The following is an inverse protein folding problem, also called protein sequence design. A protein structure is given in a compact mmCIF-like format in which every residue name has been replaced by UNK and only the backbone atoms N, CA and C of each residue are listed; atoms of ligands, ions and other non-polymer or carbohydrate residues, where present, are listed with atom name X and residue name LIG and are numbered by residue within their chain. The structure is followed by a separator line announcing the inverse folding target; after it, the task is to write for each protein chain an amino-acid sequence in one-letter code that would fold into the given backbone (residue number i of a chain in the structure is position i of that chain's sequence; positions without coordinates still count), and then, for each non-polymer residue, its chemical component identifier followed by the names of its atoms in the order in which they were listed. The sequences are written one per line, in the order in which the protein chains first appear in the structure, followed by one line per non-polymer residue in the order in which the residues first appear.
data_IF_797523963956
#
_entry.id   IF_797523963956
#
_cell.length_a   1.000
_cell.length_b   1.000
_cell.length_c   1.000
_cell.angle_alpha   90.00
_cell.angle_beta   90.00
_cell.angle_gamma   90.00
#
_symmetry.space_group_name_H-M   'P 1'
#
loop_
_entity.id
_entity.type
_entity.pdbx_description
1 polymer ?
#
# COMPACT_ATOMS: atom_id res chain seq x y z
N UNK A 1 1.56 1.02 -3.21
CA UNK A 1 1.60 2.01 -1.66
C UNK A 1 2.47 3.10 -1.84
N UNK A 2 3.59 2.81 -2.19
CA UNK A 2 4.97 3.56 -1.84
C UNK A 2 4.69 4.90 -1.51
N UNK A 3 3.90 5.29 -3.20
CA UNK A 3 3.20 6.58 -3.90
C UNK A 3 2.51 7.42 -3.00
N UNK A 4 1.48 6.75 -2.00
CA UNK A 4 0.93 7.74 -1.02
C UNK A 4 2.25 8.38 0.16
N UNK A 5 2.84 7.99 0.48
CA UNK A 5 3.41 8.81 1.57
C UNK A 5 4.16 9.89 0.50
N UNK A 6 4.03 9.79 -0.52
CA UNK A 6 4.21 11.24 -1.03
C UNK A 6 3.69 12.11 -1.01
N UNK A 7 2.13 11.68 -0.59
CA UNK A 7 0.91 13.13 -0.47
C UNK A 7 0.81 13.94 1.14
N UNK A 8 2.21 12.76 2.26
CA UNK A 8 2.33 13.54 3.67
C UNK A 8 3.49 14.34 3.67
N UNK A 9 4.68 14.05 2.86
CA UNK A 9 5.60 15.07 2.39
C UNK A 9 5.18 16.79 2.39
N UNK A 10 4.58 17.50 1.92
CA UNK A 10 4.07 19.07 2.15
C UNK A 10 3.51 19.12 4.07
N UNK A 11 3.39 18.02 4.52
CA UNK A 11 2.98 17.77 6.13
C UNK A 11 4.40 17.66 7.43
N UNK A 12 5.40 16.94 6.48
CA UNK A 12 6.93 16.78 7.01
C UNK A 12 7.30 18.07 7.42
N UNK A 13 8.15 18.30 8.70
CA UNK A 13 8.82 18.94 9.35
C UNK A 13 10.43 19.25 8.13
N UNK A 14 10.41 17.92 7.72
CA UNK A 14 12.03 18.18 6.91
C UNK A 14 11.57 17.44 5.65
N UNK A 15 11.30 18.15 4.61
CA UNK A 15 11.09 17.79 3.46
C UNK A 15 11.95 17.11 2.88
N UNK A 16 13.27 17.65 2.69
CA UNK A 16 14.73 16.98 2.12
C UNK A 16 14.70 15.39 2.40
N UNK A 17 14.75 15.39 3.94
CA UNK A 17 15.07 14.19 4.46
C UNK A 17 14.01 13.22 4.16
N UNK A 18 12.81 13.11 3.43
CA UNK A 18 12.28 12.50 2.58
C UNK A 18 12.37 10.97 2.42
N UNK A 19 13.48 11.08 1.07
CA UNK A 19 14.08 10.53 0.49
C UNK A 19 15.06 9.22 1.39
N UNK A 20 15.46 9.65 2.38
CA UNK A 20 16.26 9.02 3.30
C UNK A 20 15.29 8.83 4.66
N UNK A 21 14.34 8.79 4.72
CA UNK A 21 13.59 8.52 5.94
C UNK A 21 12.47 7.18 5.14
N UNK A 22 12.74 7.36 3.93
CA UNK A 22 11.64 6.42 2.65
C UNK A 22 12.24 5.29 2.80
N UNK A 23 13.73 5.47 2.38
CA UNK A 23 14.74 4.23 2.29
C UNK A 23 14.86 3.19 3.33
N UNK A 24 14.80 4.29 4.53
CA UNK A 24 15.05 3.33 6.17
C UNK A 24 13.73 2.81 6.04
N UNK A 25 12.90 3.41 6.06
CA UNK A 25 11.30 2.63 6.10
C UNK A 25 11.21 1.56 5.49
N UNK A 26 11.76 1.16 4.06
CA UNK A 26 11.74 0.64 2.92
C UNK A 26 12.62 -0.64 3.33
N UNK A 27 13.82 -0.13 4.12
CA UNK A 27 14.55 -1.41 4.43
C UNK A 27 14.15 -2.11 5.61
N UNK A 28 13.32 -1.47 6.33
CA UNK A 28 12.96 -1.69 7.98
C UNK A 28 12.02 -2.95 7.47
N UNK A 29 10.96 -2.56 6.77
CA UNK A 29 10.29 -3.19 6.48
C UNK A 29 10.28 -4.60 5.48
N UNK A 30 11.40 -4.34 4.42
CA UNK A 30 11.73 -6.16 3.98
C UNK A 30 12.70 -6.52 4.47
N UNK A 31 13.09 -6.28 5.52
CA UNK A 31 13.82 -7.53 6.40
C UNK A 31 12.66 -7.84 7.09
N UNK A 32 12.47 -6.80 7.97
CA UNK A 32 11.03 -7.74 8.62
C UNK A 32 9.99 -8.51 7.96
N UNK A 33 9.63 -8.41 6.91
CA UNK A 33 9.15 -9.35 5.74
C UNK A 33 9.63 -10.65 5.33
N UNK A 34 10.74 -10.42 5.34
CA UNK A 34 11.62 -11.56 5.16
C UNK A 34 11.76 -12.58 6.17
N UNK A 35 11.87 -11.93 7.67
CA UNK A 35 12.13 -12.60 8.57
C UNK A 35 10.50 -13.37 8.96
N UNK A 36 9.53 -12.51 8.85
CA UNK A 36 8.10 -13.08 9.33
C UNK A 36 8.32 -14.70 7.64
N UNK A 37 8.26 -14.21 6.09
CA UNK A 37 8.38 -15.05 5.61
C UNK A 37 8.84 -16.18 5.62
N UNK A 38 10.09 -16.57 6.45
CA UNK A 38 11.36 -17.33 6.05
C UNK A 38 10.57 -18.29 7.72
N UNK A 39 10.33 -17.73 8.85
CA UNK A 39 9.66 -17.99 9.81
C UNK A 39 8.52 -19.23 9.55
N UNK A 40 7.39 -18.72 8.44
CA UNK A 40 6.35 -19.48 7.91
C UNK A 40 6.87 -20.43 7.12
N UNK A 41 8.38 -20.31 6.25
CA UNK A 41 7.93 -21.58 5.26
C UNK A 41 9.09 -22.85 6.62
N UNK A 42 9.44 -22.42 7.69
CA UNK A 42 10.34 -23.11 8.40
C UNK A 42 9.41 -23.74 9.04
N UNK A 43 8.13 -23.44 9.98
CA UNK A 43 7.45 -23.89 10.70
C UNK A 43 6.11 -24.86 9.13
N UNK A 44 5.80 -24.24 8.28
CA UNK A 44 4.98 -24.99 7.75
C UNK A 44 5.44 -25.35 6.61
N UNK A 45 6.92 -25.44 6.11
CA UNK A 45 6.97 -26.14 4.91
C UNK A 45 6.23 -26.15 3.99
N UNK A 46 6.42 -26.91 2.93
CA UNK A 46 5.38 -27.46 2.19
C UNK A 46 3.65 -27.28 2.33
N UNK A 47 2.92 -26.85 3.20
CA UNK A 47 1.84 -26.34 3.84
C UNK A 47 1.92 -24.81 3.24
N UNK A 48 3.36 -24.32 3.49
CA UNK A 48 2.79 -22.61 3.44
C UNK A 48 2.73 -22.13 1.57
N UNK A 49 2.79 -23.24 0.84
CA UNK A 49 1.94 -22.83 -0.46
C UNK A 49 0.65 -23.27 -0.81
N UNK A 50 -0.19 -23.76 0.12
CA UNK A 50 -1.57 -23.78 0.06
C UNK A 50 -1.83 -23.08 1.29
N UNK A 51 -1.33 -22.51 1.99
CA UNK A 51 -2.15 -22.10 2.76
C UNK A 51 -2.34 -20.40 2.58
N UNK A 52 -3.69 -20.17 2.49
CA UNK A 52 -3.58 -18.58 2.05
C UNK A 52 -3.61 -17.38 2.77
N UNK A 53 -2.90 -17.65 3.91
CA UNK A 53 -2.81 -17.33 5.64
C UNK A 53 -1.54 -18.06 6.23
N UNK A 54 -0.63 -17.90 5.45
CA UNK A 54 0.82 -18.44 6.35
C UNK A 54 1.07 -18.02 8.01
N UNK A 55 0.75 -16.71 7.90
CA UNK A 55 1.10 -16.23 9.56
C UNK A 55 0.56 -16.98 10.48
N UNK A 56 -0.69 -16.90 10.17
CA UNK A 56 -1.95 -16.98 10.87
C UNK A 56 -1.91 -18.65 11.25
N UNK A 57 -1.45 -19.45 10.15
CA UNK A 57 -1.88 -20.85 10.41
C UNK A 57 -0.66 -21.23 11.06
N UNK A 58 0.43 -20.45 11.01
CA UNK A 58 2.10 -21.19 11.93
C UNK A 58 1.42 -19.99 13.31
N UNK A 59 0.27 -19.22 13.52
CA UNK A 59 -0.04 -18.84 15.09
C UNK A 59 -1.16 -19.88 15.97
N UNK A 60 -1.94 -20.32 14.87
CA UNK A 60 -3.04 -21.47 15.54
C UNK A 60 -2.03 -23.11 15.74
N UNK A 61 -0.84 -23.32 15.13
CA UNK A 61 0.04 -24.55 15.49
C UNK A 61 0.82 -24.19 16.56
N UNK A 62 0.94 -23.37 17.08
CA UNK A 62 1.61 -22.73 18.31
C UNK A 62 0.58 -22.62 19.57
N UNK A 63 -0.96 -22.72 19.55
CA UNK A 63 -2.02 -22.98 20.11
C UNK A 63 -2.43 -24.49 20.51
N UNK A 64 -1.89 -25.25 19.88
CA UNK A 64 -1.50 -26.98 20.09
C UNK A 64 -0.99 -27.67 21.23
N UNK A 65 0.14 -26.24 21.23
CA UNK A 65 1.14 -26.76 22.32
C UNK A 65 0.89 -26.40 23.89
N UNK A 66 -0.36 -26.14 23.37
CA UNK A 66 -1.34 -25.69 25.17
C UNK A 66 -0.47 -24.63 25.89
N UNK A 67 0.51 -23.92 25.39
CA UNK A 67 1.34 -22.40 26.54
C UNK A 67 0.96 -21.58 26.00
N UNK A 68 0.52 -21.17 24.76
CA UNK A 68 -0.45 -19.74 24.00
C UNK A 68 -1.80 -20.09 23.49
N UNK A 69 -2.61 -20.24 24.31
CA UNK A 69 -3.80 -20.10 24.00
C UNK A 69 -4.71 -19.07 23.22
N UNK A 70 -3.87 -18.15 23.34
CA UNK A 70 -4.74 -16.45 22.97
C UNK A 70 -3.88 -16.03 21.54
N UNK A 71 -2.95 -16.26 21.28
CA UNK A 71 -2.00 -15.42 20.52
C UNK A 71 -2.73 -14.96 18.94
N UNK A 72 -3.92 -16.25 18.70
CA UNK A 72 -4.56 -15.85 17.66
C UNK A 72 -5.43 -14.65 17.44
N UNK A 73 -5.79 -14.21 18.81
CA UNK A 73 -6.66 -13.33 18.99
C UNK A 73 -5.60 -11.75 19.30
N UNK A 74 -4.52 -12.07 19.78
CA UNK A 74 -3.85 -10.96 19.45
C UNK A 74 -3.23 -10.23 18.55
N UNK A 75 -2.75 -11.54 17.18
CA UNK A 75 -2.91 -11.07 16.00
C UNK A 75 -3.92 -10.54 14.77
N UNK A 76 -5.20 -11.12 15.51
CA UNK A 76 -6.72 -10.52 14.43
C UNK A 76 -6.55 -8.67 15.44
N UNK A 77 -6.37 -8.73 15.93
CA UNK A 77 -6.09 -7.16 16.53
C UNK A 77 -5.15 -6.24 16.24
N UNK A 78 -4.38 -6.76 16.20
CA UNK A 78 -2.79 -6.21 15.17
C UNK A 78 -3.27 -5.82 14.30
N UNK A 79 -3.51 -7.08 13.17
CA UNK A 79 -4.19 -6.60 11.74
C UNK A 79 -5.23 -5.66 11.72
N UNK A 80 -6.29 -5.84 12.18
CA UNK A 80 -7.19 -4.64 12.76
C UNK A 80 -6.82 -3.29 12.75
N UNK A 81 -5.60 -3.19 13.56
CA UNK A 81 -5.10 -1.71 14.16
C UNK A 81 -4.34 -1.51 12.50
N UNK A 82 -3.35 -2.33 12.27
CA UNK A 82 -2.49 -1.61 11.09
C UNK A 82 -4.05 -1.63 9.59
N UNK A 83 -4.81 -2.68 9.43
CA UNK A 83 -5.83 -1.96 8.65
C UNK A 83 -6.07 -0.92 8.39
N UNK A 84 -6.72 -0.44 10.02
CA UNK A 84 -7.11 0.60 10.02
C UNK A 84 -6.22 1.83 9.72
N UNK A 85 -5.10 1.88 10.86
CA UNK A 85 -3.48 2.88 9.84
C UNK A 85 -3.97 2.84 8.59
N UNK A 86 -3.43 1.99 7.37
CA UNK A 86 -3.64 2.23 6.26
C UNK A 86 -4.94 2.31 5.43
N UNK A 87 -6.36 2.35 5.92
CA UNK A 87 -7.40 3.03 5.05
C UNK A 87 -7.56 4.38 5.75
N UNK A 88 -6.80 4.60 6.89
CA UNK A 88 -7.04 5.80 6.94
C UNK A 88 -5.86 6.95 6.22
N UNK A 89 -4.66 6.75 5.94
CA UNK A 89 -3.73 7.36 4.88
C UNK A 89 -4.44 7.04 3.24
N UNK A 90 -4.47 5.85 2.90
CA UNK A 90 -5.05 5.59 1.92
C UNK A 90 -6.78 6.80 1.74
N UNK A 91 -7.58 7.23 2.44
CA UNK A 91 -8.18 7.70 2.22
C UNK A 91 -8.01 8.76 2.15
N UNK A 92 -7.20 9.71 3.52
CA UNK A 92 -6.86 10.84 3.24
C UNK A 92 -6.23 10.93 2.19
N UNK A 93 -5.18 10.55 1.21
CA UNK A 93 -4.30 10.87 0.28
C UNK A 93 -5.71 11.10 -1.20
N UNK A 94 -6.72 9.91 -1.06
CA UNK A 94 -7.51 10.10 -2.00
C UNK A 94 -8.40 10.91 -1.77
N UNK A 95 -8.67 11.49 -0.97
CA UNK A 95 -9.60 12.81 -0.84
C UNK A 95 -8.82 14.18 -1.32
N UNK A 96 -7.58 14.26 -0.47
CA UNK A 96 -6.66 15.22 -0.92
C UNK A 96 -6.30 15.15 -2.16
N UNK A 97 -6.33 14.28 -3.46
CA UNK A 97 -5.84 14.32 -4.66
C UNK A 97 -6.89 14.74 -5.32
N UNK A 98 -7.86 14.16 -5.00
CA UNK A 98 -9.19 14.19 -6.08
C UNK A 98 -9.68 16.10 -5.39
N UNK A 99 -9.45 16.37 -4.58
CA UNK A 99 -9.35 18.29 -4.22
C UNK A 99 -8.52 18.81 -4.87
N UNK A 100 -7.37 18.26 -4.50
CA UNK A 100 -6.58 19.01 -5.89
C UNK A 100 -6.57 19.24 -7.39
N UNK A 101 -7.27 18.08 -8.27
CA UNK A 101 -7.36 17.74 -9.31
C UNK A 101 -8.30 18.65 -9.88
N UNK A 102 -9.36 18.44 -8.67
CA UNK A 102 -11.03 19.44 -8.94
C UNK A 102 -10.27 21.05 -8.73
N UNK A 103 -9.02 21.20 -8.22
CA UNK A 103 -9.27 22.50 -7.72
C UNK A 103 -10.46 23.26 -6.44
N UNK A 104 -10.71 22.22 -5.89
CA UNK A 104 -11.57 22.99 -4.21
C UNK A 104 -11.19 23.30 -3.50
N UNK A 105 -11.24 24.48 -3.36
CA UNK A 105 -10.48 25.44 -1.90
C UNK A 105 -10.82 24.70 -0.73
N UNK A 106 -11.71 23.64 -0.32
CA UNK A 106 -12.21 23.21 0.89
C UNK A 106 -12.05 21.69 0.72
N UNK A 107 -11.63 20.52 1.28
CA UNK A 107 -11.89 18.81 0.84
C UNK A 107 -12.87 18.72 2.35
N UNK A 108 -13.56 19.23 3.10
CA UNK A 108 -14.08 19.27 4.13
C UNK A 108 -15.26 18.52 3.85
N UNK A 109 -15.81 19.20 2.57
CA UNK A 109 -17.35 18.05 1.90
C UNK A 109 -16.94 17.21 1.71
N UNK A 110 -15.88 17.18 0.68
CA UNK A 110 -15.37 15.68 -0.17
C UNK A 110 -14.90 14.31 1.24
N UNK A 111 -15.04 15.09 2.83
CA UNK A 111 -14.69 13.42 3.30
C UNK A 111 -15.97 12.91 3.54
N UNK A 112 -17.10 13.68 3.99
CA UNK A 112 -18.09 12.72 4.45
C UNK A 112 -18.74 11.69 2.89
N UNK A 113 -18.45 12.68 1.82
CA UNK A 113 -18.78 11.82 0.53
C UNK A 113 -17.95 10.87 -0.01
N UNK A 114 -17.07 10.73 0.27
CA UNK A 114 -15.90 10.03 -0.13
C UNK A 114 -15.99 8.72 1.25
N UNK A 115 -16.19 9.50 2.24
CA UNK A 115 -16.60 8.25 3.13
C UNK A 115 -17.67 7.19 3.17
N UNK A 116 -18.98 7.82 2.69
CA UNK A 116 -19.72 6.84 2.12
C UNK A 116 -19.54 5.87 1.15
N UNK A 117 -19.00 7.05 -0.38
CA UNK A 117 -18.68 6.12 -1.32
C UNK A 117 -17.35 4.61 -1.35
N UNK A 118 -16.68 4.85 -0.42
CA UNK A 118 -15.80 4.02 0.48
C UNK A 118 -16.79 2.20 0.90
N UNK A 119 -17.78 3.06 1.75
CA UNK A 119 -18.48 1.83 2.93
C UNK A 119 -19.37 1.01 1.67
N UNK A 120 -20.27 2.06 0.59
CA UNK A 120 -21.07 1.28 0.00
C UNK A 120 -20.33 0.06 -1.56
N UNK A 121 -19.13 1.01 -1.60
CA UNK A 121 -18.22 0.22 -2.14
C UNK A 121 -17.19 -0.73 -1.70
N UNK A 122 -17.46 -1.21 -0.57
CA UNK A 122 -16.09 -2.14 0.57
C UNK A 122 -17.21 -2.86 0.63
N UNK A 123 -19.13 -2.77 0.29
CA UNK A 123 -19.74 -3.55 0.79
C UNK A 123 -20.14 -4.40 -0.60
N UNK A 124 -20.52 -3.79 -1.63
CA UNK A 124 -20.60 -4.40 -2.93
C UNK A 124 -19.37 -4.69 -3.89
N UNK A 125 -18.36 -4.83 -3.51
CA UNK A 125 -16.54 -5.28 -4.32
C UNK A 125 -16.78 -6.75 -4.67
N UNK A 126 -16.93 -7.54 -3.70
CA UNK A 126 -16.37 -8.40 -3.56
C UNK A 126 -17.47 -9.21 -3.28
N UNK A 127 -18.38 -10.52 -4.23
CA UNK A 127 -19.68 -11.45 -3.41
C UNK A 127 -18.90 -12.62 -2.91
N UNK A 128 -17.85 -13.27 -3.22
CA UNK A 128 -17.30 -13.74 -1.98
C UNK A 128 -15.35 -14.37 -1.89
N UNK A 129 -15.12 -14.67 -0.93
CA UNK A 129 -13.73 -14.76 -0.24
C UNK A 129 -12.95 -15.28 -1.76
N UNK A 130 -13.05 -16.12 -2.65
CA UNK A 130 -12.92 -16.69 -3.89
C UNK A 130 -12.69 -15.54 -5.04
N UNK A 131 -13.25 -14.81 -4.88
CA UNK A 131 -13.79 -14.00 -6.09
C UNK A 131 -12.54 -12.95 -5.52
N UNK A 132 -12.10 -12.46 -4.34
CA UNK A 132 -11.50 -11.24 -3.61
C UNK A 132 -10.14 -12.05 -4.29
N UNK A 133 -10.07 -13.54 -3.62
CA UNK A 133 -8.37 -14.02 -4.11
C UNK A 133 -7.74 -14.15 -5.68
N UNK A 134 -9.28 -14.28 -6.52
CA UNK A 134 -8.66 -14.07 -7.81
C UNK A 134 -8.43 -12.63 -8.25
N UNK A 135 -8.85 -11.81 -8.13
CA UNK A 135 -9.10 -10.49 -8.34
C UNK A 135 -7.36 -10.14 -7.75
N UNK A 136 -7.26 -10.50 -6.98
CA UNK A 136 -5.62 -10.23 -6.30
C UNK A 136 -4.93 -10.80 -6.87
N UNK A 137 -5.06 -12.27 -7.41
CA UNK A 137 -4.16 -12.89 -8.37
C UNK A 137 -3.75 -13.09 -9.83
N UNK A 138 -4.82 -12.03 -10.32
CA UNK A 138 -5.03 -11.89 -11.73
C UNK A 138 -5.01 -10.01 -12.28
N UNK A 139 -6.52 -9.67 -11.35
CA UNK A 139 -6.22 -8.34 -12.07
C UNK A 139 -5.41 -7.15 -10.99
N UNK A 140 -4.98 -7.84 -10.15
CA UNK A 140 -4.25 -6.13 -9.10
C UNK A 140 -2.96 -5.80 -9.34
N UNK A 141 -2.25 -7.23 -10.02
CA UNK A 141 -1.36 -7.02 -10.67
C UNK A 141 -0.86 -6.29 -11.75
N UNK A 142 -2.07 -6.38 -12.56
CA UNK A 142 -1.91 -5.86 -14.15
C UNK A 142 -2.23 -4.55 -13.66
N UNK A 143 -3.21 -3.90 -12.84
CA UNK A 143 -3.20 -2.34 -12.55
C UNK A 143 -2.41 -2.08 -11.92
N UNK A 144 -2.11 -2.57 -10.65
CA UNK A 144 -0.85 -1.86 -10.04
C UNK A 144 0.75 -1.71 -10.63
N UNK A 145 0.68 -2.61 -11.86
CA UNK A 145 1.83 -2.17 -12.53
C UNK A 145 1.43 -1.16 -13.54
N UNK A 146 0.48 -0.72 -13.88
CA UNK A 146 0.28 0.17 -15.01
C UNK A 146 0.36 1.77 -13.92
N UNK A 147 0.14 1.60 -12.84
CA UNK A 147 -0.16 2.89 -11.74
C UNK A 147 1.57 2.86 -10.80
N UNK A 148 2.27 1.88 -10.91
CA UNK A 148 3.14 1.97 -10.25
C UNK A 148 4.47 1.84 -11.16
N UNK A 149 4.65 1.67 -12.18
CA UNK A 149 6.10 1.35 -13.09
C UNK A 149 5.80 2.33 -14.52
N UNK A 150 4.40 2.01 -15.34
CA UNK A 150 3.88 2.78 -16.27
C UNK A 150 3.75 3.96 -16.58
N UNK A 151 2.92 4.32 -15.40
CA UNK A 151 2.94 5.75 -15.16
C UNK A 151 4.66 6.59 -15.15
N UNK A 152 5.13 6.13 -13.95
CA UNK A 152 6.31 6.86 -13.33
C UNK A 152 6.92 6.68 -14.80
N UNK A 153 7.50 6.09 -15.72
CA UNK A 153 7.82 5.66 -16.83
C UNK A 153 7.89 6.62 -17.97
N UNK A 154 6.66 6.65 -18.36
CA UNK A 154 5.90 7.96 -19.24
C UNK A 154 6.05 8.68 -18.84
N UNK A 155 6.05 9.42 -17.52
CA UNK A 155 6.56 10.38 -16.91
C UNK A 155 7.54 11.12 -17.16
N UNK A 156 8.81 9.86 -16.91
CA UNK A 156 10.39 10.06 -16.60
C UNK A 156 10.70 10.77 -18.11
N UNK A 157 9.97 9.71 -19.25
CA UNK A 157 10.35 9.96 -20.75
C UNK A 157 10.19 11.30 -21.07
N UNK A 158 8.86 11.46 -20.92
CA UNK A 158 8.29 12.82 -21.13
C UNK A 158 9.00 14.07 -20.42
N UNK A 159 9.53 13.97 -19.24
CA UNK A 159 10.47 15.14 -18.63
C UNK A 159 11.82 14.67 -18.87
N UNK A 160 12.43 14.26 -19.25
CA UNK A 160 13.64 13.59 -20.03
C UNK A 160 14.05 14.71 -21.49
N UNK A 161 12.75 14.32 -22.46
CA UNK A 161 12.14 14.70 -23.75
C UNK A 161 12.42 16.50 -23.71
N UNK A 162 11.69 16.41 -23.01
CA UNK A 162 11.15 18.43 -22.68
C UNK A 162 12.56 18.93 -21.88
N UNK A 163 13.51 18.26 -21.57
CA UNK A 163 14.77 18.85 -20.49
C UNK A 163 15.65 19.17 -21.64
N UNK A 164 15.53 18.07 -22.68
CA UNK A 164 16.42 17.80 -23.94
C UNK A 164 15.91 18.98 -24.94
N UNK A 165 14.54 19.32 -25.50
CA UNK A 165 14.01 20.57 -26.18
C UNK A 165 14.37 21.96 -25.08
N UNK A 166 14.33 21.79 -23.82
CA UNK A 166 14.33 23.28 -23.48
C UNK A 166 16.16 23.48 -23.38
N UNK A 167 17.10 23.18 -23.40
CA UNK A 167 18.40 22.89 -23.32
C UNK A 167 19.17 23.22 -24.89
N UNK A 168 18.29 22.46 -25.74
CA UNK A 168 18.33 23.23 -27.21
C UNK A 168 18.13 24.63 -27.75
N UNK A 169 16.87 24.89 -27.17
CA UNK A 169 16.55 26.09 -27.19
C UNK A 169 17.63 27.61 -26.38
N UNK A 170 18.25 26.73 -25.64
CA UNK A 170 19.37 28.03 -24.43
C UNK A 170 20.70 27.52 -25.44
N UNK A 171 20.57 27.41 -26.29
CA UNK A 171 22.26 27.26 -26.97
C UNK A 171 22.11 28.59 -28.06
N UNK A 172 22.56 30.06 -27.43
CA UNK A 172 23.20 31.01 -28.61
C UNK A 172 23.59 30.70 -29.51
N UNK A 173 23.21 30.67 -30.99
CA UNK A 173 23.79 30.95 -32.21
C UNK A 173 24.86 32.00 -32.41
#
# INVERSE_FOLDING_TARGET
EIFVFFMLLPYMQKPEEFGKALKGGLTIGAVVLLLITLRDIVILGNYTLVSTLPSFSVLRLINLAEIFTRLEILYAILLIVLLFFKVSILYFASVTAVSRLMKFSSYHFLVPVFGGLIVIYAISVFESSFEHMYWKNVAAPIYSTFFELVLPVVTLIVAAVRKVSAKEEAKPS
#
